data_IF_874113024977
#
_entry.id   IF_874113024977
#
_cell.length_a   1.000
_cell.length_b   1.000
_cell.length_c   1.000
_cell.angle_alpha   90.00
_cell.angle_beta   90.00
_cell.angle_gamma   90.00
#
_symmetry.space_group_name_H-M   'P 1'
#
loop_
_entity.id
_entity.type
_entity.pdbx_description
1 polymer ?
#
# COMPACT_ATOMS: atom_id res chain seq x y z
N UNK A 1 -16.70 -5.48 -39.82
CA UNK A 1 -17.81 -5.38 -39.11
C UNK A 1 -18.03 -6.16 -37.50
N UNK A 2 -17.42 -7.54 -37.68
CA UNK A 2 -16.81 -8.08 -36.77
C UNK A 2 -16.15 -7.69 -35.20
N UNK A 3 -14.93 -7.43 -36.19
CA UNK A 3 -13.37 -7.23 -34.99
C UNK A 3 -13.65 -5.77 -34.57
N UNK A 4 -14.57 -4.73 -34.90
CA UNK A 4 -14.76 -3.40 -34.30
C UNK A 4 -16.10 -3.59 -33.56
N UNK A 5 -16.87 -4.55 -33.05
CA UNK A 5 -17.75 -5.01 -32.71
C UNK A 5 -17.12 -5.33 -30.78
N UNK A 6 -15.87 -6.65 -31.40
CA UNK A 6 -14.70 -7.00 -30.81
C UNK A 6 -14.25 -6.14 -29.77
N UNK A 7 -13.72 -5.07 -30.16
CA UNK A 7 -12.66 -3.85 -29.48
C UNK A 7 -13.55 -2.62 -28.85
N UNK A 8 -14.86 -2.75 -29.24
CA UNK A 8 -15.89 -1.73 -28.33
C UNK A 8 -16.08 -2.36 -27.38
N UNK A 9 -16.42 -3.70 -27.42
CA UNK A 9 -16.71 -4.34 -25.88
C UNK A 9 -15.73 -4.65 -25.22
N UNK A 10 -14.35 -4.51 -25.92
CA UNK A 10 -13.39 -4.99 -24.65
C UNK A 10 -12.83 -3.53 -24.27
N UNK A 11 -13.32 -2.68 -24.75
CA UNK A 11 -13.03 -0.92 -24.23
C UNK A 11 -14.16 -0.77 -22.94
N UNK A 12 -14.72 -1.68 -23.00
CA UNK A 12 -15.97 -1.31 -21.87
C UNK A 12 -15.46 -2.15 -20.69
N UNK A 13 -14.82 -2.95 -20.85
CA UNK A 13 -13.89 -3.46 -19.44
C UNK A 13 -12.86 -2.96 -18.93
N UNK A 14 -12.04 -2.10 -19.99
CA UNK A 14 -11.22 -1.21 -19.25
C UNK A 14 -11.49 -1.04 -17.82
N UNK A 15 -11.02 -1.56 -16.43
CA UNK A 15 -10.69 -1.03 -15.22
C UNK A 15 -9.70 0.25 -15.67
N UNK A 16 -10.06 1.54 -14.89
CA UNK A 16 -9.22 2.58 -14.41
C UNK A 16 -8.30 2.03 -13.47
N UNK A 17 -6.85 1.73 -13.86
CA UNK A 17 -5.61 1.52 -12.59
C UNK A 17 -4.95 3.12 -13.05
N UNK A 18 -5.77 4.22 -11.28
CA UNK A 18 -4.82 4.95 -11.36
C UNK A 18 -3.17 4.79 -10.91
N UNK A 19 -2.45 5.38 -11.11
CA UNK A 19 -1.49 5.49 -10.62
C UNK A 19 -1.36 5.48 -8.97
N UNK A 20 0.22 4.81 -8.16
CA UNK A 20 0.11 5.30 -7.09
C UNK A 20 -0.21 6.53 -6.36
N UNK A 21 -0.73 7.09 -5.28
CA UNK A 21 -0.91 8.48 -4.80
C UNK A 21 0.65 9.01 -4.24
N UNK A 22 1.38 8.42 -5.07
CA UNK A 22 3.01 8.28 -3.64
C UNK A 22 2.99 8.04 -2.67
N UNK A 23 4.15 8.53 -1.79
CA UNK A 23 4.20 9.02 -0.51
C UNK A 23 3.35 9.33 0.04
N UNK A 24 2.35 8.69 1.29
CA UNK A 24 1.50 9.24 1.89
C UNK A 24 1.95 9.15 3.96
N UNK A 25 2.10 9.94 4.12
CA UNK A 25 2.82 10.13 5.74
C UNK A 25 1.26 8.98 6.51
N UNK A 26 2.38 8.02 7.43
CA UNK A 26 1.30 7.55 8.14
C UNK A 26 1.76 7.97 10.07
N UNK A 27 0.50 8.26 10.71
CA UNK A 27 0.89 8.91 11.86
C UNK A 27 1.22 7.30 12.99
N UNK A 28 2.33 7.14 13.34
CA UNK A 28 2.74 5.86 14.29
C UNK A 28 2.39 5.68 15.65
N UNK A 29 1.41 6.96 15.58
CA UNK A 29 1.19 7.16 17.03
C UNK A 29 2.00 7.22 18.75
N UNK A 30 3.63 7.42 17.97
CA UNK A 30 4.76 7.49 19.12
C UNK A 30 5.39 8.99 18.55
N UNK A 31 6.05 9.43 19.85
CA UNK A 31 6.79 10.61 19.55
C UNK A 31 8.55 10.39 19.52
N UNK A 32 8.65 9.09 19.87
CA UNK A 32 10.13 8.77 19.82
C UNK A 32 10.24 8.29 18.21
N UNK A 33 11.74 8.94 17.84
CA UNK A 33 12.61 8.12 16.86
C UNK A 33 12.00 6.60 16.85
N UNK A 34 11.41 5.80 15.63
CA UNK A 34 11.47 4.77 15.04
C UNK A 34 12.96 4.63 14.20
N UNK A 35 13.83 3.52 14.61
CA UNK A 35 14.85 2.95 14.24
C UNK A 35 14.99 1.98 13.08
N UNK A 36 14.26 0.91 13.23
CA UNK A 36 14.07 -0.10 12.29
C UNK A 36 12.33 -0.60 12.12
N UNK A 37 11.94 -1.24 10.94
CA UNK A 37 10.65 -1.44 10.60
C UNK A 37 10.89 -2.95 9.64
N UNK A 38 10.55 -4.31 10.40
CA UNK A 38 10.15 -5.42 9.92
C UNK A 38 8.96 -5.61 9.45
N UNK A 39 8.64 -6.74 8.22
CA UNK A 39 6.97 -6.87 7.66
C UNK A 39 7.57 -8.89 7.49
N UNK A 40 6.52 -9.57 8.25
CA UNK A 40 6.43 -10.80 7.99
C UNK A 40 5.62 -11.19 6.64
N UNK A 41 4.44 -10.38 6.73
CA UNK A 41 3.69 -10.37 5.23
C UNK A 41 2.54 -9.19 5.11
N UNK A 42 2.23 -8.65 4.35
CA UNK A 42 1.58 -7.27 3.82
C UNK A 42 0.47 -6.97 5.25
N UNK A 43 -0.05 -7.81 6.09
CA UNK A 43 -0.80 -7.18 7.50
C UNK A 43 -0.09 -7.20 8.60
N UNK A 44 0.75 -7.73 8.72
CA UNK A 44 1.91 -8.24 9.84
C UNK A 44 3.38 -7.46 10.03
N UNK A 45 3.75 -7.02 10.33
CA UNK A 45 5.11 -6.03 10.89
C UNK A 45 5.07 -5.61 12.17
N UNK A 46 6.07 -5.19 12.36
CA UNK A 46 6.68 -4.73 13.48
C UNK A 46 8.21 -3.18 13.15
N UNK A 47 7.38 -2.32 14.27
CA UNK A 47 8.18 -0.89 14.24
C UNK A 47 9.28 -0.93 15.68
N UNK A 48 10.50 -0.92 15.54
CA UNK A 48 11.40 -0.83 17.03
C UNK A 48 11.86 0.51 16.98
N UNK A 49 12.11 1.10 17.78
CA UNK A 49 12.47 2.70 18.24
C UNK A 49 12.90 2.71 19.61
N UNK A 50 13.57 4.01 19.89
CA UNK A 50 14.40 4.23 20.90
C UNK A 50 13.70 3.71 23.03
N UNK A 51 14.59 3.40 23.61
CA UNK A 51 14.06 3.01 25.18
C UNK A 51 13.26 1.50 24.91
N UNK A 52 13.81 0.74 23.82
CA UNK A 52 13.22 -0.74 23.22
C UNK A 52 11.89 -0.61 22.81
N UNK A 53 11.23 0.26 22.69
CA UNK A 53 9.67 0.58 22.10
C UNK A 53 9.61 -0.15 21.12
N UNK A 54 8.40 -1.48 20.56
CA UNK A 54 8.26 -2.34 20.19
C UNK A 54 6.40 -1.94 19.47
N UNK A 55 6.23 -1.74 18.18
CA UNK A 55 4.59 -1.28 17.72
C UNK A 55 4.24 -2.68 17.11
N UNK A 56 3.23 -2.87 17.06
CA UNK A 56 3.17 -3.94 16.40
C UNK A 56 1.90 -3.75 15.33
N UNK A 57 1.91 -3.65 13.62
CA UNK A 57 0.93 -2.90 12.77
C UNK A 57 -0.11 -4.75 12.73
N UNK A 58 -1.00 -4.64 13.13
CA UNK A 58 -1.56 -5.62 11.58
C UNK A 58 -2.26 -4.62 10.75
#
# INVERSE_FOLDING_TARGET
MKLIIIIVLLSLFSNNVFSQSGWIQQNSGITSKINAVYFENSQTGWSVGDSGKIIKNY
#
